data_IF_413495308966
#
_entry.id   IF_413495308966
#
_cell.length_a   1.000
_cell.length_b   1.000
_cell.length_c   1.000
_cell.angle_alpha   90.00
_cell.angle_beta   90.00
_cell.angle_gamma   90.00
#
_symmetry.space_group_name_H-M   'P 1'
#
loop_
_entity.id
_entity.type
_entity.pdbx_description
1 polymer ?
#
# COMPACT_ATOMS: atom_id res chain seq x y z
N UNK A 1 -16.92 -10.53 27.00
CA UNK A 1 -17.99 -10.00 26.56
C UNK A 1 -19.33 -10.12 27.19
N UNK A 2 -19.85 -11.29 26.90
CA UNK A 2 -21.34 -11.37 27.67
C UNK A 2 -21.22 -11.25 29.21
N UNK A 3 -20.55 -12.40 29.53
CA UNK A 3 -20.70 -12.48 31.00
C UNK A 3 -20.23 -11.21 31.84
N UNK A 4 -19.30 -10.03 31.21
CA UNK A 4 -19.22 -8.87 31.55
C UNK A 4 -20.14 -7.97 31.21
N UNK A 5 -21.17 -7.80 30.06
CA UNK A 5 -22.29 -7.10 30.02
C UNK A 5 -23.84 -7.25 30.06
N UNK A 6 -23.61 -8.67 30.61
CA UNK A 6 -24.86 -9.30 30.60
C UNK A 6 -25.76 -9.31 29.33
N UNK A 7 -25.21 -9.17 27.78
CA UNK A 7 -25.58 -8.97 26.59
C UNK A 7 -24.75 -9.50 25.33
N UNK A 8 -24.79 -10.69 24.40
CA UNK A 8 -24.49 -10.58 23.35
C UNK A 8 -24.28 -8.92 22.53
N UNK A 9 -22.96 -9.35 21.67
CA UNK A 9 -22.36 -7.55 21.16
C UNK A 9 -24.01 -7.88 19.96
N UNK A 10 -24.36 -6.97 19.45
CA UNK A 10 -25.51 -6.74 18.40
C UNK A 10 -24.60 -6.69 16.97
N UNK A 11 -23.33 -6.47 17.17
CA UNK A 11 -22.29 -6.62 16.02
C UNK A 11 -20.70 -6.74 15.94
N UNK A 12 -20.25 -7.43 15.60
CA UNK A 12 -18.56 -7.71 15.49
C UNK A 12 -17.97 -7.02 14.11
N UNK A 13 -16.63 -6.34 14.17
CA UNK A 13 -15.78 -5.49 13.52
C UNK A 13 -14.23 -5.61 13.91
N UNK A 14 -13.81 -5.80 12.66
CA UNK A 14 -12.58 -5.95 12.79
C UNK A 14 -11.62 -4.66 12.21
N UNK A 15 -10.57 -4.00 12.60
CA UNK A 15 -9.95 -2.90 12.07
C UNK A 15 -8.20 -3.55 12.05
N UNK A 16 -8.04 -3.23 10.99
CA UNK A 16 -6.40 -3.57 10.88
C UNK A 16 -5.81 -2.96 9.94
N UNK A 17 -4.69 -2.45 9.71
CA UNK A 17 -3.91 -2.42 9.12
C UNK A 17 -2.44 -3.18 8.59
N UNK A 18 -1.69 -3.42 7.31
CA UNK A 18 -0.50 -4.17 7.12
C UNK A 18 -0.73 -6.16 6.99
N UNK A 19 -0.05 -6.37 8.60
CA UNK A 19 -0.33 -7.61 8.68
C UNK A 19 -2.22 -8.05 9.21
N UNK A 20 -2.27 -6.45 9.96
CA UNK A 20 -3.44 -6.89 10.48
C UNK A 20 -4.26 -6.42 9.20
N UNK A 21 -4.52 -5.88 8.51
CA UNK A 21 -5.00 -5.97 6.99
C UNK A 21 -5.27 -7.07 6.10
N UNK A 22 -4.10 -7.94 6.57
CA UNK A 22 -4.00 -9.71 5.98
C UNK A 22 -4.88 -10.32 6.91
N UNK A 23 -4.83 -10.27 8.16
CA UNK A 23 -5.48 -10.98 8.84
C UNK A 23 -7.16 -10.86 9.25
N UNK A 24 -7.07 -9.41 8.51
CA UNK A 24 -9.20 -9.11 8.43
C UNK A 24 -9.63 -10.24 7.43
N UNK A 25 -9.11 -9.82 6.43
CA UNK A 25 -9.16 -10.67 5.02
C UNK A 25 -9.13 -12.09 5.14
N UNK A 26 -8.16 -12.54 5.91
CA UNK A 26 -7.79 -14.18 6.85
C UNK A 26 -9.27 -14.74 7.48
N UNK A 27 -9.88 -13.48 8.46
CA UNK A 27 -10.79 -14.06 9.03
C UNK A 27 -11.97 -14.17 7.87
N UNK A 28 -12.24 -13.26 7.21
CA UNK A 28 -13.32 -13.11 6.30
C UNK A 28 -13.14 -13.95 5.30
N UNK A 29 -12.21 -15.32 5.11
CA UNK A 29 -11.61 -16.07 4.25
C UNK A 29 -12.28 -17.49 5.00
N UNK A 30 -11.71 -17.53 5.82
CA UNK A 30 -11.63 -18.70 7.14
C UNK A 30 -12.95 -18.62 8.09
N UNK A 31 -13.09 -17.46 8.84
CA UNK A 31 -14.24 -17.34 9.89
C UNK A 31 -14.96 -16.63 9.54
N UNK A 32 -16.03 -16.60 8.42
CA UNK A 32 -16.78 -15.52 7.99
C UNK A 32 -17.85 -15.12 9.41
N UNK A 33 -17.76 -16.03 10.18
CA UNK A 33 -18.90 -15.61 11.45
C UNK A 33 -18.50 -14.03 12.73
N UNK A 34 -16.89 -14.41 12.61
CA UNK A 34 -16.22 -13.59 13.10
C UNK A 34 -16.45 -12.44 13.53
N UNK A 35 -16.99 -11.68 11.98
CA UNK A 35 -17.41 -10.08 11.68
C UNK A 35 -17.85 -9.99 11.19
N UNK A 36 -18.88 -8.57 11.45
CA UNK A 36 -19.80 -8.47 10.17
C UNK A 36 -19.31 -7.34 9.63
N UNK A 37 -18.23 -6.26 9.77
CA UNK A 37 -17.51 -5.80 9.43
C UNK A 37 -16.16 -5.59 9.33
N UNK A 38 -15.58 -5.57 8.40
CA UNK A 38 -14.21 -5.89 8.17
C UNK A 38 -13.57 -4.22 7.42
N UNK A 39 -12.64 -3.63 8.42
CA UNK A 39 -11.72 -2.35 7.61
C UNK A 39 -10.09 -3.44 7.69
N UNK A 40 -9.72 -3.54 6.24
CA UNK A 40 -8.82 -3.80 5.87
C UNK A 40 -7.82 -2.87 5.23
N UNK A 41 -6.36 -1.91 6.24
CA UNK A 41 -5.56 -1.16 5.20
C UNK A 41 -4.47 -1.87 5.11
N UNK A 42 -4.05 -1.57 4.24
CA UNK A 42 -2.82 -1.93 3.11
C UNK A 42 -2.41 -3.19 3.34
N UNK A 43 -3.42 -4.57 3.13
CA UNK A 43 -2.97 -5.73 3.23
C UNK A 43 -1.97 -6.26 2.85
N UNK A 44 -0.84 -7.04 3.68
CA UNK A 44 -0.33 -7.99 3.68
C UNK A 44 -0.43 -9.22 2.96
N UNK A 45 -1.54 -9.48 2.28
CA UNK A 45 -2.23 -10.31 1.22
C UNK A 45 -0.80 -10.98 -0.01
N UNK A 46 -1.03 -12.19 0.16
CA UNK A 46 -0.16 -13.05 -0.87
C UNK A 46 1.34 -12.76 -0.19
N UNK A 47 1.26 -13.23 0.77
CA UNK A 47 2.16 -13.30 2.37
C UNK A 47 3.80 -13.76 1.70
N UNK A 48 3.44 -14.82 1.40
CA UNK A 48 4.75 -15.56 0.76
C UNK A 48 5.53 -14.89 -0.48
N UNK A 49 4.53 -14.30 -1.71
CA UNK A 49 5.16 -13.17 -2.64
C UNK A 49 5.83 -11.98 -1.79
N UNK A 50 5.33 -11.31 -1.54
CA UNK A 50 5.04 -10.05 -0.39
C UNK A 50 6.85 -10.06 -0.12
N UNK A 51 6.90 -11.14 1.06
CA UNK A 51 8.05 -11.52 1.49
C UNK A 51 9.37 -12.32 0.20
N UNK A 52 8.95 -12.52 -0.29
CA UNK A 52 9.64 -12.93 -1.53
C UNK A 52 10.38 -11.48 -2.21
N UNK A 53 9.47 -11.36 -2.86
CA UNK A 53 9.97 -9.65 -3.48
C UNK A 53 10.63 -8.75 -2.59
N UNK A 54 10.76 -8.66 -1.44
CA UNK A 54 11.42 -8.40 -0.54
C UNK A 54 13.10 -8.77 -0.12
N UNK A 55 12.88 -10.36 0.07
CA UNK A 55 13.87 -11.01 -0.38
C UNK A 55 14.57 -10.32 -1.28
N UNK A 56 14.22 -10.14 -2.73
CA UNK A 56 15.27 -9.83 -3.56
C UNK A 56 15.79 -8.09 -3.52
N UNK A 57 15.17 -7.60 -2.69
CA UNK A 57 15.91 -6.29 -2.74
C UNK A 57 17.37 -5.85 -2.21
N UNK A 58 17.58 -6.67 -1.11
CA UNK A 58 19.11 -6.59 -0.69
C UNK A 58 19.86 -6.84 -1.30
N UNK A 59 19.93 -8.22 -2.13
CA UNK A 59 20.81 -8.27 -3.18
C UNK A 59 21.05 -7.57 -4.24
N UNK A 60 20.06 -7.05 -4.53
CA UNK A 60 19.70 -5.90 -5.48
C UNK A 60 20.67 -4.72 -5.28
N UNK A 61 20.19 -3.97 -4.06
CA UNK A 61 20.78 -2.93 -3.64
C UNK A 61 22.27 -3.24 -3.08
N UNK A 62 22.59 -4.22 -2.51
CA UNK A 62 24.30 -4.28 -1.91
C UNK A 62 24.00 -3.84 -0.57
N UNK A 63 24.94 -4.15 0.38
CA UNK A 63 25.43 -3.55 1.59
C UNK A 63 25.91 -2.26 1.22
N UNK A 64 25.42 -0.98 2.53
CA UNK A 64 26.71 0.26 2.18
C UNK A 64 28.09 -0.03 1.76
N UNK A 65 28.39 0.81 1.25
CA UNK A 65 30.03 0.88 0.60
C UNK A 65 29.90 -0.35 -0.39
N UNK A 66 29.31 -0.87 -1.15
CA UNK A 66 29.35 -1.61 -2.20
C UNK A 66 29.25 -1.01 -3.32
N UNK A 67 30.09 -0.95 -4.63
CA UNK A 67 29.94 -0.13 -5.85
C UNK A 67 29.25 0.57 -6.74
N UNK A 68 27.66 -0.09 -6.15
CA UNK A 68 26.55 0.86 -6.76
C UNK A 68 25.41 0.85 -5.60
N UNK A 69 25.66 0.84 -4.25
CA UNK A 69 24.84 1.03 -3.76
C UNK A 69 24.32 2.82 -3.63
N UNK A 70 23.07 2.94 -4.08
CA UNK A 70 22.82 3.74 -3.76
C UNK A 70 21.93 4.50 -2.24
N UNK A 71 22.93 5.43 -2.46
CA UNK A 71 22.85 6.29 -0.73
C UNK A 71 20.90 6.79 -0.82
N UNK A 72 20.59 6.28 1.08
CA UNK A 72 19.57 7.05 0.76
C UNK A 72 19.19 8.85 0.50
N UNK A 73 20.33 9.37 0.56
CA UNK A 73 19.96 11.13 0.30
C UNK A 73 20.02 10.86 -1.37
N UNK A 74 20.77 9.85 -2.02
CA UNK A 74 20.19 9.96 -3.68
C UNK A 74 18.85 9.29 -3.66
N UNK A 75 18.31 8.69 -3.21
CA UNK A 75 16.55 8.25 -2.85
C UNK A 75 15.88 9.34 -2.92
N UNK A 76 16.19 10.18 -1.61
CA UNK A 76 15.15 11.38 -1.07
C UNK A 76 15.62 12.39 -2.02
N UNK A 77 16.70 12.87 -2.65
CA UNK A 77 16.67 13.97 -3.38
C UNK A 77 16.66 13.82 -4.96
N UNK A 78 17.34 12.94 -5.74
CA UNK A 78 17.93 13.07 -6.95
C UNK A 78 16.63 11.63 -7.57
N UNK A 79 16.27 10.74 -7.36
CA UNK A 79 15.30 9.80 -7.37
C UNK A 79 14.07 10.52 -7.43
N UNK A 80 13.79 10.61 -6.01
CA UNK A 80 12.36 11.19 -5.84
C UNK A 80 11.71 12.71 -6.83
N UNK A 81 12.81 13.60 -6.29
CA UNK A 81 12.47 14.83 -7.23
C UNK A 81 12.04 14.76 -9.09
N UNK A 82 13.13 13.32 -9.66
CA UNK A 82 12.91 12.76 -10.52
C UNK A 82 11.68 12.09 -11.11
N UNK A 83 11.06 11.46 -10.11
CA UNK A 83 9.53 10.94 -10.26
C UNK A 83 8.67 11.85 -10.02
N UNK A 84 8.99 13.25 -8.97
CA UNK A 84 7.69 14.12 -9.24
C UNK A 84 7.99 14.60 -10.38
N UNK A 85 9.06 15.23 -11.09
CA UNK A 85 9.30 15.98 -12.36
C UNK A 85 8.55 15.27 -13.40
N UNK A 86 8.51 14.30 -13.48
CA UNK A 86 7.73 13.33 -14.16
C UNK A 86 6.08 13.05 -13.97
N UNK A 87 5.90 12.75 -12.96
CA UNK A 87 4.94 12.08 -12.21
C UNK A 87 3.57 12.60 -11.47
N UNK A 88 4.42 14.11 -11.00
CA UNK A 88 3.33 14.59 -9.98
C UNK A 88 2.15 15.37 -10.56
N UNK A 89 2.43 16.48 -11.80
CA UNK A 89 1.35 16.62 -13.10
C UNK A 89 0.81 15.70 -13.88
N UNK A 90 0.73 14.94 -13.30
CA UNK A 90 -0.15 13.29 -14.66
C UNK A 90 -1.81 13.75 -14.11
N UNK A 91 -2.35 14.30 -12.54
CA UNK A 91 -3.01 14.42 -12.16
C UNK A 91 -3.71 15.93 -12.64
N UNK A 92 -2.90 16.74 -13.23
CA UNK A 92 -2.93 18.21 -13.32
C UNK A 92 -2.44 19.29 -12.53
N UNK A 93 -1.99 18.67 -11.09
CA UNK A 93 -1.51 19.15 -9.86
C UNK A 93 0.11 19.19 -10.14
N UNK A 94 0.43 20.16 -9.55
CA UNK A 94 1.75 20.19 -8.78
C UNK A 94 1.77 20.23 -7.16
N UNK A 95 1.66 19.20 -6.81
CA UNK A 95 1.26 18.97 -5.19
C UNK A 95 2.49 18.38 -4.28
N UNK A 96 3.03 17.57 -5.05
CA UNK A 96 4.37 16.74 -4.47
C UNK A 96 3.61 15.57 -4.40
N UNK A 97 2.40 15.21 -5.01
CA UNK A 97 1.86 13.89 -4.92
C UNK A 97 1.45 13.35 -6.09
N UNK A 98 2.11 12.28 -6.05
CA UNK A 98 1.39 11.30 -6.98
C UNK A 98 -0.08 11.03 -7.14
N UNK A 99 -1.23 11.18 -7.61
CA UNK A 99 -2.32 11.21 -6.86
C UNK A 99 -2.78 9.60 -7.20
N UNK A 100 -2.08 8.91 -8.35
CA UNK A 100 -2.65 7.78 -9.05
C UNK A 100 -1.09 7.04 -9.71
N UNK A 101 -0.31 6.66 -8.69
CA UNK A 101 1.21 5.91 -9.02
C UNK A 101 0.84 5.03 -10.70
N UNK A 102 -0.77 4.68 -10.39
CA UNK A 102 -0.18 3.50 -11.56
C UNK A 102 -0.33 4.59 -13.04
N UNK A 103 -0.27 5.36 -13.53
CA UNK A 103 -0.42 6.48 -14.33
C UNK A 103 0.96 6.79 -14.45
N UNK A 104 2.13 6.66 -13.32
CA UNK A 104 3.29 6.90 -13.54
C UNK A 104 4.22 5.99 -14.40
N UNK A 105 4.33 6.52 -15.97
CA UNK A 105 5.38 5.72 -16.50
C UNK A 105 6.93 6.38 -16.21
N UNK A 106 7.52 5.99 -15.38
CA UNK A 106 8.57 6.94 -14.22
C UNK A 106 9.92 5.95 -15.58
N UNK A 107 10.36 7.14 -15.84
CA UNK A 107 12.08 6.24 -17.01
C UNK A 107 13.06 7.11 -16.33
N UNK A 108 13.88 5.82 -15.31
CA UNK A 108 14.80 6.48 -14.75
C UNK A 108 16.30 6.29 -15.52
N UNK A 109 16.05 5.73 -16.31
CA UNK A 109 17.38 6.74 -17.74
C UNK A 109 17.36 7.82 -17.60
N UNK A 110 16.80 9.06 -17.47
CA UNK A 110 16.52 10.02 -17.37
C UNK A 110 18.12 10.54 -16.25
N UNK A 111 18.03 10.07 -15.26
CA UNK A 111 19.41 10.08 -14.25
C UNK A 111 20.82 10.01 -14.53
N UNK A 112 20.69 9.00 -15.96
CA UNK A 112 21.95 8.86 -16.11
C UNK A 112 22.98 9.81 -16.07
N UNK A 113 24.14 9.64 -15.55
CA UNK A 113 25.30 10.68 -15.45
C UNK A 113 26.19 10.06 -17.13
N UNK A 114 26.21 11.56 -18.10
CA UNK A 114 26.60 12.27 -19.04
C UNK A 114 28.08 11.45 -18.92
N UNK A 115 29.37 10.32 -19.33
CA UNK A 115 30.30 10.23 -19.43
C UNK A 115 31.00 10.21 -18.41
N UNK A 116 30.64 9.89 -17.45
CA UNK A 116 31.36 10.04 -16.20
C UNK A 116 31.51 8.59 -15.62
N UNK A 117 33.08 8.25 -15.74
CA UNK A 117 33.61 6.96 -14.82
C UNK A 117 33.53 6.40 -13.56
N UNK A 118 33.30 7.70 -12.75
CA UNK A 118 32.84 7.78 -11.21
C UNK A 118 31.47 8.37 -10.85
N UNK A 119 30.90 8.13 -12.22
CA UNK A 119 29.09 8.00 -11.83
C UNK A 119 28.84 7.54 -10.34
N UNK A 120 29.23 6.45 -9.86
CA UNK A 120 28.35 5.50 -9.13
C UNK A 120 28.65 6.59 -7.25
N UNK A 121 29.51 7.59 -7.29
CA UNK A 121 29.86 8.24 -6.31
C UNK A 121 29.27 9.60 -6.49
N UNK A 122 28.49 9.94 -7.51
CA UNK A 122 27.33 11.33 -7.59
C UNK A 122 26.53 11.48 -6.54
N UNK A 123 25.91 12.15 -6.72
CA UNK A 123 24.78 12.57 -6.11
C UNK A 123 23.63 12.89 -6.59
N UNK A 124 23.94 13.75 -8.08
CA UNK A 124 23.30 14.39 -9.33
C UNK A 124 22.96 13.77 -10.39
N UNK A 125 23.50 12.50 -10.24
CA UNK A 125 22.80 11.25 -11.00
C UNK A 125 23.39 10.06 -10.57
N UNK A 126 23.10 9.30 -11.46
CA UNK A 126 23.41 7.46 -11.56
C UNK A 126 24.17 6.97 -12.37
N UNK A 127 24.76 6.09 -11.63
CA UNK A 127 25.90 4.93 -13.19
C UNK A 127 24.40 4.47 -13.92
N UNK A 128 24.79 2.94 -15.03
CA UNK A 128 24.25 2.43 -15.96
C UNK A 128 23.53 1.64 -14.38
N UNK A 129 24.35 1.13 -13.72
CA UNK A 129 23.98 -0.28 -12.88
C UNK A 129 23.10 0.15 -11.98
N UNK A 130 23.00 1.82 -11.33
CA UNK A 130 22.07 2.09 -10.65
C UNK A 130 20.86 2.62 -10.72
N UNK A 131 20.81 2.91 -12.14
CA UNK A 131 19.57 2.96 -13.04
C UNK A 131 19.03 1.56 -13.07
N UNK A 132 19.71 0.30 -13.15
CA UNK A 132 19.63 -0.06 -13.43
C UNK A 132 18.82 -1.15 -12.16
N UNK A 133 19.24 -0.87 -10.80
CA UNK A 133 18.61 -0.74 -10.18
C UNK A 133 17.53 -0.39 -9.17
N UNK A 134 16.74 0.64 -9.79
CA UNK A 134 15.88 1.63 -9.66
C UNK A 134 15.00 1.08 -10.74
N UNK A 135 15.18 0.78 -11.88
CA UNK A 135 14.24 0.00 -13.10
C UNK A 135 13.98 -1.00 -12.32
N UNK A 136 14.27 -1.80 -11.63
CA UNK A 136 13.97 -3.48 -11.43
C UNK A 136 13.55 -3.10 -9.73
N UNK A 137 13.60 -2.02 -9.17
CA UNK A 137 12.47 -1.89 -7.68
C UNK A 137 11.56 -1.55 -8.52
N UNK A 138 11.01 -0.69 -9.14
CA UNK A 138 9.54 -0.04 -9.42
C UNK A 138 9.14 -0.59 -10.68
N UNK A 139 9.84 -1.46 -11.67
CA UNK A 139 8.96 -2.59 -12.44
C UNK A 139 8.53 -3.54 -11.62
N UNK A 140 7.47 -4.36 -12.37
CA UNK A 140 7.34 -5.90 -11.98
C UNK A 140 8.33 -6.88 -12.03
N UNK A 141 7.92 -7.55 -10.65
CA UNK A 141 9.46 -8.69 -10.64
C UNK A 141 8.54 -10.21 -11.05
N UNK A 142 9.08 -10.90 -12.60
CA UNK A 142 8.70 -11.90 -13.01
C UNK A 142 9.09 -13.14 -12.59
N UNK A 143 8.73 -13.95 -12.56
CA UNK A 143 8.92 -15.62 -12.34
C UNK A 143 10.10 -16.17 -13.69
N UNK A 144 10.56 -17.14 -13.83
CA UNK A 144 11.35 -17.95 -14.35
C UNK A 144 10.29 -18.24 -15.80
N UNK A 145 8.90 -18.15 -15.97
CA UNK A 145 8.04 -18.49 -16.99
C UNK A 145 7.37 -17.31 -17.54
N UNK A 146 8.01 -15.77 -16.58
CA UNK A 146 7.77 -14.56 -17.68
C UNK A 146 6.50 -13.99 -16.67
N UNK A 147 6.06 -15.04 -15.69
CA UNK A 147 4.35 -14.39 -15.71
C UNK A 147 5.07 -13.34 -14.49
N UNK A 148 3.92 -12.07 -14.08
CA UNK A 148 4.28 -11.49 -13.43
C UNK A 148 4.37 -12.18 -11.53
N UNK A 149 4.95 -11.72 -10.88
CA UNK A 149 5.02 -12.36 -9.58
C UNK A 149 4.95 -11.39 -8.77
N UNK A 150 5.34 -10.46 -8.46
CA UNK A 150 5.14 -9.26 -7.84
C UNK A 150 5.18 -7.99 -8.92
N UNK A 151 4.38 -6.52 -8.24
CA UNK A 151 4.06 -5.68 -9.49
C UNK A 151 5.17 -4.44 -9.37
N UNK A 152 5.68 -4.63 -8.57
CA UNK A 152 7.28 -3.56 -8.47
C UNK A 152 6.52 -2.44 -7.24
N UNK A 153 7.65 -1.68 -6.91
CA UNK A 153 6.95 -0.92 -5.94
C UNK A 153 6.38 0.87 -6.66
N UNK A 154 5.20 1.08 -5.92
CA UNK A 154 4.90 2.47 -6.71
C UNK A 154 5.94 3.35 -6.40
N UNK A 155 5.87 4.35 -7.38
CA UNK A 155 7.02 5.67 -7.19
C UNK A 155 6.11 6.57 -6.60
N UNK A 156 6.96 7.30 -5.75
CA UNK A 156 6.91 8.31 -4.79
C UNK A 156 7.07 7.94 -3.38
N UNK A 157 7.19 6.49 -3.11
CA UNK A 157 7.41 5.86 -1.95
C UNK A 157 8.92 6.12 -1.31
N UNK A 158 9.94 6.89 -2.28
CA UNK A 158 11.43 6.45 -2.38
C UNK A 158 12.26 7.42 -0.78
N UNK A 159 11.07 8.36 -0.25
CA UNK A 159 11.62 9.01 0.91
C UNK A 159 11.99 7.72 2.19
N UNK A 160 10.92 7.39 2.14
CA UNK A 160 10.68 6.37 3.50
C UNK A 160 11.32 4.80 2.90
N UNK A 161 11.16 4.37 2.18
CA UNK A 161 11.79 3.47 1.54
C UNK A 161 13.40 3.43 1.86
N UNK A 162 13.59 4.58 1.42
CA UNK A 162 15.46 4.58 1.37
C UNK A 162 15.72 4.26 2.95
N UNK A 163 15.27 4.61 3.89
CA UNK A 163 15.39 4.27 5.66
C UNK A 163 15.16 3.22 5.89
N UNK A 164 14.28 2.34 4.84
CA UNK A 164 14.09 0.59 5.51
C UNK A 164 14.23 -0.28 4.57
N UNK A 165 13.43 -0.13 3.28
CA UNK A 165 13.75 -1.40 2.37
C UNK A 165 15.05 -1.52 1.58
N UNK A 166 15.29 -0.23 1.03
CA UNK A 166 16.76 0.05 0.52
C UNK A 166 17.89 0.43 1.42
N UNK A 167 18.05 0.43 2.80
CA UNK A 167 18.61 0.73 3.32
C UNK A 167 20.52 0.14 3.35
N UNK A 168 20.45 -1.22 2.58
CA UNK A 168 21.58 -1.45 2.34
C UNK A 168 21.42 -2.66 3.70
N UNK A 169 20.42 -3.19 4.11
CA UNK A 169 20.45 -4.08 4.86
C UNK A 169 19.73 -5.40 4.92
N UNK A 170 19.72 -6.09 5.19
CA UNK A 170 18.32 -7.12 5.60
C UNK A 170 17.30 -7.17 5.88
N UNK A 171 16.36 -6.94 5.10
CA UNK A 171 14.93 -6.77 6.40
C UNK A 171 14.59 -8.02 7.58
N UNK A 172 14.64 -7.42 8.90
CA UNK A 172 15.02 -8.53 9.55
C UNK A 172 13.55 -9.76 9.64
N UNK A 173 12.19 -8.57 9.65
CA UNK A 173 11.07 -9.70 9.27
C UNK A 173 11.09 -11.04 7.89
N UNK A 174 11.76 -9.93 7.24
CA UNK A 174 11.93 -11.49 5.58
C UNK A 174 13.29 -12.21 5.69
N UNK A 175 14.47 -11.77 6.54
CA UNK A 175 15.18 -12.60 7.15
C UNK A 175 14.91 -13.65 8.67
N UNK A 176 13.83 -13.12 9.07
CA UNK A 176 13.01 -14.81 9.95
C UNK A 176 12.61 -15.22 9.38
N UNK A 177 11.61 -14.59 8.47
CA UNK A 177 10.60 -15.37 7.77
C UNK A 177 11.19 -16.69 7.16
N UNK A 178 12.21 -16.54 6.45
CA UNK A 178 13.25 -17.84 5.66
C UNK A 178 13.71 -18.67 6.74
N UNK A 179 14.48 -17.90 7.67
CA UNK A 179 14.96 -18.35 8.77
C UNK A 179 14.35 -19.85 9.38
N UNK A 180 13.49 -19.18 10.07
CA UNK A 180 12.66 -19.71 11.39
C UNK A 180 10.89 -20.32 10.52
N UNK A 181 10.74 -19.79 9.51
CA UNK A 181 9.17 -20.45 9.12
C UNK A 181 9.28 -21.43 7.52
N UNK A 182 10.76 -20.88 6.73
CA UNK A 182 10.52 -21.64 5.52
C UNK A 182 11.62 -22.46 5.95
N UNK A 183 12.99 -22.00 6.23
CA UNK A 183 13.83 -23.42 5.97
C UNK A 183 14.28 -24.25 7.07
N UNK A 184 13.65 -23.46 8.74
CA UNK A 184 13.97 -24.21 9.97
C UNK A 184 15.68 -24.03 10.14
N UNK A 185 16.11 -22.87 9.81
CA UNK A 185 17.58 -22.99 9.55
C UNK A 185 18.40 -21.38 10.32
N UNK A 186 18.37 -20.60 11.47
CA UNK A 186 18.98 -19.87 12.07
C UNK A 186 20.49 -19.26 10.97
N UNK A 187 20.65 -19.65 10.06
CA UNK A 187 21.89 -19.31 9.20
C UNK A 187 22.27 -19.55 8.17
N UNK A 188 20.69 -19.61 7.63
CA UNK A 188 20.48 -18.98 6.27
C UNK A 188 20.80 -17.35 5.62
N UNK A 189 21.54 -17.51 4.61
CA UNK A 189 21.78 -16.23 4.38
C UNK A 189 20.94 -15.30 3.57
N UNK A 190 20.03 -14.07 3.59
CA UNK A 190 19.48 -13.37 2.98
C UNK A 190 20.13 -12.64 1.73
N UNK A 191 21.80 -12.82 1.63
CA UNK A 191 22.22 -12.06 0.71
C UNK A 191 22.55 -13.35 -0.45
N UNK A 192 22.14 -14.18 -0.33
CA UNK A 192 22.17 -15.65 -1.61
C UNK A 192 20.54 -15.95 -1.79
N UNK A 193 19.58 -15.09 -1.72
CA UNK A 193 18.21 -15.35 -1.76
C UNK A 193 18.18 -14.83 -2.93
N UNK A 194 17.48 -15.93 -3.72
CA UNK A 194 16.90 -16.05 -4.88
C UNK A 194 15.49 -16.64 -5.46
N UNK A 195 14.91 -15.96 -5.94
CA UNK A 195 13.34 -16.05 -6.30
C UNK A 195 13.03 -17.16 -6.46
N UNK A 196 13.45 -18.28 -7.64
CA UNK A 196 13.27 -19.49 -8.13
C UNK A 196 13.42 -20.25 -6.64
N UNK A 197 14.16 -20.41 -6.32
CA UNK A 197 14.84 -21.85 -5.08
C UNK A 197 13.95 -21.00 -3.15
N UNK A 198 13.89 -19.72 -3.48
CA UNK A 198 13.55 -19.45 -1.67
C UNK A 198 12.16 -18.72 -1.87
N UNK A 199 11.92 -18.44 -2.89
CA UNK A 199 10.34 -17.75 -3.27
C UNK A 199 9.32 -18.94 -3.78
N UNK A 200 9.98 -19.82 -4.81
CA UNK A 200 9.10 -21.14 -4.59
C UNK A 200 8.72 -21.79 -3.85
N UNK A 201 9.93 -21.68 -3.06
CA UNK A 201 9.66 -22.69 -2.02
C UNK A 201 8.70 -22.07 -0.50
N UNK A 202 9.04 -20.96 -0.71
CA UNK A 202 8.22 -20.32 0.24
C UNK A 202 6.60 -20.37 -0.17
N UNK A 203 6.47 -20.15 -1.69
CA UNK A 203 4.70 -20.69 -1.94
C UNK A 203 4.85 -22.08 -1.66
N UNK A 204 5.37 -23.34 -1.80
CA UNK A 204 5.00 -24.22 -2.06
C UNK A 204 4.70 -24.49 -0.15
N UNK A 205 5.79 -24.37 0.46
CA UNK A 205 5.42 -24.54 2.10
C UNK A 205 4.30 -23.87 2.66
N UNK A 206 3.85 -22.61 1.95
CA UNK A 206 2.74 -22.16 2.84
C UNK A 206 2.06 -22.26 4.13
N UNK A 207 2.79 -22.40 5.33
CA UNK A 207 2.49 -22.70 6.29
C UNK A 207 0.89 -21.89 6.62
N UNK A 208 -0.06 -23.05 7.06
CA UNK A 208 -1.10 -22.48 7.73
C UNK A 208 -1.91 -21.84 6.94
N UNK A 209 -1.60 -21.78 5.65
CA UNK A 209 -2.64 -20.64 4.50
C UNK A 209 -2.03 -19.62 4.87
N UNK A 210 -0.78 -19.04 5.21
CA UNK A 210 -0.55 -17.49 5.46
C UNK A 210 -0.45 -16.68 4.23
N UNK A 211 -0.38 -17.49 3.45
CA UNK A 211 -0.40 -16.58 2.26
C UNK A 211 -1.96 -15.63 1.99
N UNK A 212 -2.70 -16.20 2.50
CA UNK A 212 -4.50 -15.48 2.52
C UNK A 212 -3.99 -14.64 1.43
N UNK A 213 -4.88 -15.30 0.17
CA UNK A 213 -4.82 -15.12 -1.45
C UNK A 213 -6.35 -15.46 -2.14
N UNK A 214 -7.52 -15.62 -0.84
CA UNK A 214 -8.93 -16.20 -1.79
C UNK A 214 -8.78 -15.48 -3.22
N UNK A 215 -10.02 -15.98 -4.10
CA UNK A 215 -10.46 -15.52 -4.91
C UNK A 215 -12.03 -15.46 -4.73
N UNK A 216 -12.35 -15.82 -3.39
CA UNK A 216 -13.89 -16.33 -3.21
C UNK A 216 -14.43 -15.56 -1.36
N UNK A 217 -15.05 -14.78 -1.58
CA UNK A 217 -15.49 -14.36 -0.30
C UNK A 217 -16.82 -14.58 0.26
N UNK A 218 -17.29 -14.93 -0.74
CA UNK A 218 -18.72 -16.08 -0.62
C UNK A 218 -19.74 -16.10 0.46
N UNK A 219 -18.76 -16.61 1.39
CA UNK A 219 -19.66 -17.04 2.72
C UNK A 219 -19.49 -15.86 3.43
N UNK A 220 -18.55 -15.00 3.53
CA UNK A 220 -18.80 -13.57 4.21
C UNK A 220 -19.85 -13.03 3.92
N UNK A 221 -19.72 -12.79 2.11
CA UNK A 221 -20.70 -12.31 1.35
C UNK A 221 -22.30 -12.26 1.79
N UNK A 222 -22.59 -14.16 1.89
CA UNK A 222 -23.76 -14.31 1.80
C UNK A 222 -24.42 -14.49 3.05
N UNK A 223 -23.61 -13.81 4.45
CA UNK A 223 -24.45 -14.06 5.34
C UNK A 223 -24.25 -12.75 5.50
N UNK A 224 -23.98 -11.51 4.93
CA UNK A 224 -24.06 -10.10 5.25
C UNK A 224 -22.67 -9.02 5.53
N UNK A 225 -21.52 -10.00 5.33
CA UNK A 225 -20.43 -9.13 6.06
C UNK A 225 -20.09 -8.25 4.73
N UNK A 226 -19.45 -7.37 5.78
CA UNK A 226 -19.04 -6.49 5.08
C UNK A 226 -17.39 -5.59 4.92
N UNK A 227 -16.85 -5.59 3.35
CA UNK A 227 -15.21 -5.28 3.64
C UNK A 227 -14.76 -3.98 2.96
N UNK A 228 -14.42 -3.29 3.52
CA UNK A 228 -13.57 -1.94 3.10
C UNK A 228 -11.98 -2.02 3.56
N UNK A 229 -11.30 -1.79 2.48
CA UNK A 229 -10.14 -1.78 1.94
C UNK A 229 -9.36 -0.12 1.60
N UNK A 230 -8.28 -0.51 2.27
CA UNK A 230 -7.88 0.95 1.81
C UNK A 230 -5.98 0.69 1.58
N UNK A 231 -5.74 1.62 0.93
CA UNK A 231 -3.95 1.52 0.61
C UNK A 231 -3.76 2.99 0.22
N UNK A 232 -2.46 3.16 1.16
CA UNK A 232 -1.97 4.33 0.69
C UNK A 232 -1.31 4.19 -0.37
N UNK A 233 -1.31 5.52 -1.81
CA UNK A 233 -0.56 5.01 -2.62
C UNK A 233 1.10 5.61 -2.83
N UNK A 234 1.48 5.65 -1.35
CA UNK A 234 3.21 6.36 -1.33
C UNK A 234 3.60 4.89 -0.44
N UNK A 235 2.64 4.10 -0.12
CA UNK A 235 3.00 3.17 0.72
C UNK A 235 4.70 2.41 0.30
N UNK A 236 5.35 2.62 1.45
CA UNK A 236 7.34 2.41 0.89
C UNK A 236 7.13 0.64 1.58
N UNK A 237 6.01 -0.06 2.17
CA UNK A 237 6.34 -1.35 2.76
C UNK A 237 5.83 -2.76 1.66
N UNK A 238 4.49 -2.10 1.48
CA UNK A 238 3.70 -3.21 0.53
C UNK A 238 3.49 -2.35 -0.78
N UNK A 239 3.56 -2.82 -1.75
CA UNK A 239 3.21 -2.18 -2.82
C UNK A 239 1.84 -1.71 -3.05
N UNK A 240 1.53 -0.19 -3.77
CA UNK A 240 -0.24 -0.11 -4.04
C UNK A 240 -1.16 -0.53 -4.67
N UNK A 241 0.01 -0.98 -5.66
CA UNK A 241 -0.31 -1.82 -6.86
C UNK A 241 -1.39 -3.81 -6.69
N UNK A 242 -1.15 -3.71 -5.64
CA UNK A 242 -1.50 -5.23 -5.15
C UNK A 242 -2.49 -5.23 -4.77
N UNK A 243 -3.18 -4.09 -4.15
CA UNK A 243 -4.43 -4.55 -3.42
C UNK A 243 -5.84 -4.51 -4.48
N UNK A 244 -5.19 -3.25 -5.65
CA UNK A 244 -6.09 -4.06 -7.11
C UNK A 244 -5.86 -4.93 -7.77
N UNK A 245 -4.73 -5.79 -7.25
CA UNK A 245 -5.48 -6.93 -8.19
C UNK A 245 -5.56 -7.80 -7.34
N UNK A 246 -5.51 -7.96 -6.00
CA UNK A 246 -6.61 -8.65 -4.90
C UNK A 246 -8.25 -8.48 -4.94
N UNK A 247 -8.19 -7.20 -5.34
CA UNK A 247 -10.13 -6.45 -5.28
C UNK A 247 -10.20 -7.37 -6.95
N UNK A 248 -9.49 -7.23 -8.00
CA UNK A 248 -10.21 -7.50 -8.95
C UNK A 248 -9.91 -9.20 -8.94
N UNK A 249 -8.96 -9.82 -8.71
CA UNK A 249 -9.22 -11.49 -8.35
C UNK A 249 -10.25 -11.70 -7.82
N UNK A 250 -10.95 -11.35 -6.44
CA UNK A 250 -12.16 -11.42 -6.20
C UNK A 250 -13.38 -11.34 -6.96
N UNK A 251 -13.56 -10.16 -7.61
CA UNK A 251 -14.48 -10.16 -8.70
C UNK A 251 -14.62 -10.84 -9.51
N UNK A 252 -12.88 -11.25 -10.29
CA UNK A 252 -12.77 -12.70 -11.21
C UNK A 252 -13.78 -14.30 -10.34
N UNK A 253 -13.27 -13.99 -9.27
CA UNK A 253 -13.17 -15.78 -8.91
C UNK A 253 -14.87 -15.83 -8.29
N UNK A 254 -15.45 -14.60 -7.78
CA UNK A 254 -16.61 -14.51 -7.56
C UNK A 254 -17.94 -14.43 -8.83
N UNK A 255 -17.20 -14.13 -9.66
CA UNK A 255 -17.92 -13.35 -11.06
C UNK A 255 -18.99 -12.37 -10.53
N UNK A 256 -18.41 -11.45 -10.08
CA UNK A 256 -18.69 -10.46 -9.57
C UNK A 256 -18.51 -9.30 -10.96
N UNK A 257 -19.48 -8.31 -11.17
CA UNK A 257 -19.10 -6.49 -11.78
C UNK A 257 -19.03 -6.22 -10.84
N UNK A 258 -18.54 -4.58 -10.68
CA UNK A 258 -18.77 -3.65 -9.91
C UNK A 258 -19.52 -3.58 -8.86
N UNK A 259 -20.78 -3.91 -9.95
CA UNK A 259 -21.67 -3.50 -8.92
C UNK A 259 -22.21 -4.90 -7.81
N UNK A 260 -22.11 -6.05 -8.07
CA UNK A 260 -22.03 -7.39 -7.32
C UNK A 260 -20.90 -6.39 -6.37
N UNK A 261 -19.68 -6.42 -6.51
CA UNK A 261 -18.39 -6.01 -5.41
C UNK A 261 -19.18 -5.06 -4.81
N UNK A 262 -19.32 -4.36 -4.97
CA UNK A 262 -19.77 -2.62 -4.05
C UNK A 262 -21.11 -2.95 -3.15
N UNK A 263 -21.74 -4.23 -3.09
CA UNK A 263 -22.16 -4.69 -2.35
C UNK A 263 -22.30 -5.32 -0.87
N UNK A 264 -20.55 -5.83 -1.08
CA UNK A 264 -20.13 -6.25 -0.13
C UNK A 264 -18.22 -5.67 0.18
N UNK A 265 -17.68 -5.21 -0.59
CA UNK A 265 -16.17 -5.13 -0.71
C UNK A 265 -16.48 -4.01 -1.64
N UNK A 266 -15.84 -2.29 -0.77
CA UNK A 266 -15.16 -1.20 -1.21
C UNK A 266 -13.89 -1.14 -0.96
N UNK A 267 -12.97 -0.36 -1.99
CA UNK A 267 -11.78 -0.55 -2.09
C UNK A 267 -11.57 0.79 -2.22
N UNK A 268 -10.68 1.39 -1.46
CA UNK A 268 -10.21 3.27 -1.38
C UNK A 268 -8.55 3.12 -1.74
N UNK A 269 -8.04 4.14 -3.10
CA UNK A 269 -6.87 4.34 -3.00
C UNK A 269 -6.66 5.46 -2.24
N UNK A 270 -6.12 5.91 -1.59
CA UNK A 270 -5.42 7.47 -0.31
C UNK A 270 -4.44 7.69 -1.08
N UNK A 271 -4.33 8.74 -1.37
CA UNK A 271 -3.75 9.49 -2.33
C UNK A 271 -2.56 10.02 -1.08
N UNK A 272 -1.56 10.27 -1.42
CA UNK A 272 -0.32 10.72 -0.57
C UNK A 272 -0.11 10.06 0.69
N UNK A 273 -0.82 9.07 1.10
CA UNK A 273 -0.67 8.40 2.52
C UNK A 273 0.30 7.44 2.10
N UNK A 274 1.45 7.34 3.28
CA UNK A 274 2.51 6.18 3.39
C UNK A 274 1.96 4.65 4.37
N UNK A 275 2.73 4.24 4.38
CA UNK A 275 2.12 2.60 5.14
C UNK A 275 0.94 3.10 6.24
N UNK A 276 0.69 2.45 6.04
CA UNK A 276 -0.62 2.46 6.79
C UNK A 276 -1.75 4.10 7.70
N UNK A 277 -0.30 5.22 7.51
CA UNK A 277 -0.59 6.40 8.57
C UNK A 277 0.34 7.71 7.67
N UNK A 278 0.47 8.83 8.14
CA UNK A 278 1.30 9.59 7.48
C UNK A 278 1.79 9.76 6.23
N UNK A 279 1.77 11.12 5.62
CA UNK A 279 2.44 10.84 4.42
C UNK A 279 1.63 12.74 4.20
N UNK A 280 2.21 13.23 2.64
CA UNK A 280 2.20 14.65 2.32
C UNK A 280 0.49 15.03 1.58
N UNK A 281 0.29 13.54 1.20
CA UNK A 281 -1.33 13.44 1.20
C UNK A 281 -2.19 13.94 2.36
N UNK A 282 -3.36 13.83 2.08
CA UNK A 282 -4.62 14.12 2.91
C UNK A 282 -4.87 12.40 3.63
N UNK A 283 -3.76 12.10 4.25
CA UNK A 283 -4.07 10.43 5.10
C UNK A 283 -4.70 10.21 5.75
N UNK A 284 -5.38 11.50 6.62
CA UNK A 284 -5.79 10.68 7.57
C UNK A 284 -6.98 10.49 7.67
N UNK A 285 -7.61 9.12 7.55
CA UNK A 285 -8.90 8.95 7.58
C UNK A 285 -9.68 7.92 8.37
N UNK A 286 -9.40 8.67 9.61
CA UNK A 286 -9.66 7.64 10.93
C UNK A 286 -9.70 6.13 11.05
N UNK A 287 -8.96 5.63 10.17
CA UNK A 287 -7.90 4.44 10.70
C UNK A 287 -7.36 3.91 11.79
N UNK A 288 -6.88 4.62 12.54
CA UNK A 288 -6.42 4.44 13.86
C UNK A 288 -5.07 4.00 13.83
N UNK A 289 -4.36 4.30 15.42
CA UNK A 289 -3.18 3.41 15.35
C UNK A 289 -1.43 4.54 15.07
N UNK A 290 -0.86 4.27 15.83
CA UNK A 290 0.51 5.03 15.98
C UNK A 290 0.96 6.70 16.37
N UNK A 291 1.75 7.38 15.91
CA UNK A 291 1.62 8.89 16.61
C UNK A 291 0.86 9.61 16.83
N UNK A 292 -0.34 9.11 16.04
CA UNK A 292 -1.52 9.72 15.13
C UNK A 292 -2.78 9.98 16.08
N UNK A 293 -2.78 9.41 17.33
CA UNK A 293 -3.84 9.20 18.04
C UNK A 293 -4.70 10.52 18.32
N UNK A 294 -4.04 11.01 18.72
CA UNK A 294 -4.27 12.76 19.03
C UNK A 294 -4.92 13.56 17.68
N UNK A 295 -4.71 13.64 16.58
CA UNK A 295 -5.34 13.94 15.79
C UNK A 295 -6.63 13.15 14.99
N UNK A 296 -6.36 11.47 14.86
CA UNK A 296 -7.31 10.80 14.70
C UNK A 296 -8.66 11.07 15.52
N UNK A 297 -8.68 10.96 16.94
CA UNK A 297 -9.71 11.43 18.08
C UNK A 297 -10.21 13.04 17.60
N UNK A 298 -9.78 13.62 16.84
CA UNK A 298 -10.14 15.52 16.69
C UNK A 298 -11.08 15.20 15.28
N UNK A 299 -10.77 13.90 14.47
CA UNK A 299 -11.87 13.69 13.27
C UNK A 299 -13.43 13.67 13.66
N UNK A 300 -14.45 13.56 12.93
CA UNK A 300 -15.23 13.85 12.88
C UNK A 300 -15.58 12.13 12.90
N UNK A 301 -16.23 11.53 14.11
CA UNK A 301 -16.60 10.44 13.85
C UNK A 301 -17.93 9.69 13.25
N UNK A 302 -17.71 9.88 11.72
CA UNK A 302 -18.83 9.48 10.93
C UNK A 302 -18.45 9.12 9.70
N UNK A 303 -19.14 8.40 9.01
CA UNK A 303 -19.25 7.54 7.47
C UNK A 303 -18.43 8.40 6.31
N UNK A 304 -18.44 9.65 6.47
CA UNK A 304 -17.63 10.71 5.74
C UNK A 304 -15.91 10.77 5.94
N UNK A 305 -15.35 10.90 7.43
CA UNK A 305 -14.22 11.00 7.50
C UNK A 305 -13.69 10.20 8.34
N UNK A 306 -13.75 8.61 8.71
CA UNK A 306 -14.01 7.71 9.61
C UNK A 306 -14.29 6.38 9.05
N UNK A 307 -13.15 5.68 8.93
CA UNK A 307 -13.35 4.39 7.43
C UNK A 307 -14.13 3.21 8.92
N UNK A 308 -13.46 3.69 10.56
CA UNK A 308 -14.62 2.95 11.02
C UNK A 308 -15.86 3.02 11.45
N UNK A 309 -16.32 4.23 11.63
CA UNK A 309 -17.66 4.79 11.42
C UNK A 309 -17.88 4.14 9.79
N UNK A 310 -17.50 4.16 9.18
CA UNK A 310 -18.60 4.12 7.52
C UNK A 310 -18.73 2.85 7.69
N UNK A 311 -17.82 1.87 7.88
CA UNK A 311 -18.16 0.13 8.36
C UNK A 311 -19.47 0.16 8.77
N UNK A 312 -19.41 0.64 9.78
CA UNK A 312 -20.20 0.97 11.00
C UNK A 312 -21.87 1.12 10.31
N UNK A 313 -21.73 2.15 9.55
CA UNK A 313 -22.78 2.46 9.27
C UNK A 313 -23.37 1.88 7.94
N UNK A 314 -22.43 1.19 6.74
CA UNK A 314 -22.83 0.36 5.95
C UNK A 314 -23.15 -1.07 6.33
N UNK A 315 -22.89 -1.54 7.86
CA UNK A 315 -23.53 -2.86 8.43
C UNK A 315 -24.85 -2.63 9.20
N UNK A 316 -24.99 -1.43 9.48
CA UNK A 316 -25.81 -1.60 10.59
C UNK A 316 -27.12 -0.68 10.08
N UNK A 317 -26.77 0.34 9.27
CA UNK A 317 -27.98 1.41 8.61
C UNK A 317 -28.10 1.00 6.53
N UNK A 318 -27.13 -0.27 6.04
CA UNK A 318 -27.33 -0.03 4.57
C UNK A 318 -26.09 1.06 4.08
N UNK A 319 -25.52 2.02 4.33
CA UNK A 319 -25.05 3.51 3.89
C UNK A 319 -23.80 2.99 3.69
N UNK A 320 -23.33 2.64 2.46
CA UNK A 320 -22.01 2.30 2.15
C UNK A 320 -21.17 3.53 1.41
N UNK A 321 -19.96 3.55 1.60
CA UNK A 321 -19.66 4.70 1.52
C UNK A 321 -19.06 4.66 -0.13
N UNK A 322 -19.13 5.86 -0.79
CA UNK A 322 -18.85 7.10 -1.85
C UNK A 322 -18.04 6.94 -2.07
N UNK A 323 -17.03 7.43 -1.09
CA UNK A 323 -15.79 8.55 -0.98
C UNK A 323 -15.27 7.91 0.71
N UNK A 324 -14.50 7.91 0.88
CA UNK A 324 -13.91 8.86 2.21
C UNK A 324 -12.86 10.06 2.29
N UNK A 325 -13.10 10.73 3.13
CA UNK A 325 -12.33 12.21 3.03
C UNK A 325 -11.24 11.57 3.76
N UNK A 326 -10.01 12.16 3.36
CA UNK A 326 -8.77 11.94 3.90
C UNK A 326 -8.56 13.69 4.55
N UNK A 327 -7.48 13.77 5.36
CA UNK A 327 -7.60 14.97 6.30
C UNK A 327 -5.90 15.35 6.35
N UNK A 328 -5.79 16.30 6.10
CA UNK A 328 -3.52 16.73 5.87
C UNK A 328 -4.10 17.98 6.58
N UNK A 329 -3.19 17.84 8.23
CA UNK A 329 -2.76 19.03 8.99
C UNK A 329 -1.78 19.51 8.76
N UNK A 330 -1.38 20.91 8.90
CA UNK A 330 0.05 21.51 8.57
C UNK A 330 1.25 21.13 9.24
N UNK A 331 1.82 20.76 8.25
CA UNK A 331 3.39 19.69 8.83
C UNK A 331 2.77 18.45 10.04
N UNK A 332 1.67 17.82 9.73
CA UNK A 332 1.01 17.15 10.53
C UNK A 332 0.97 17.22 12.13
N UNK A 333 0.66 18.39 12.38
CA UNK A 333 0.58 19.28 13.57
C UNK A 333 -0.50 19.51 13.66
N UNK A 334 -1.65 19.04 15.19
CA UNK A 334 -2.63 19.30 15.39
C UNK A 334 -3.08 20.84 15.57
N UNK A 335 -2.30 21.63 16.38
CA UNK A 335 -2.17 22.88 16.95
C UNK A 335 -2.08 23.90 15.35
N UNK A 336 -1.68 23.27 14.22
CA UNK A 336 -1.67 24.29 13.09
C UNK A 336 -2.46 24.08 12.38
N UNK A 337 -3.96 23.56 12.65
CA UNK A 337 -4.89 23.62 11.61
C UNK A 337 -4.97 22.44 10.27
N UNK A 338 -6.11 22.20 10.01
CA UNK A 338 -6.11 21.50 8.74
C UNK A 338 -5.42 22.15 7.47
N UNK A 339 -4.80 21.86 6.87
CA UNK A 339 -4.29 22.40 5.68
C UNK A 339 -5.14 21.87 4.36
N UNK A 340 -5.10 20.73 4.21
CA UNK A 340 -6.49 20.37 2.99
C UNK A 340 -7.16 19.13 3.40
N UNK A 341 -8.10 19.13 2.89
CA UNK A 341 -8.80 17.57 2.49
C UNK A 341 -9.25 16.81 1.21
N UNK A 342 -9.12 16.18 1.31
CA UNK A 342 -9.77 14.77 -0.08
C UNK A 342 -10.47 14.24 0.12
N UNK A 343 -11.62 13.55 -0.68
CA UNK A 343 -12.40 12.91 -1.09
C UNK A 343 -11.42 11.54 -1.63
N UNK A 344 -11.21 10.73 -1.43
CA UNK A 344 -10.51 9.78 -1.89
C UNK A 344 -12.19 8.77 -2.80
N UNK A 345 -11.34 8.58 -4.09
CA UNK A 345 -12.28 7.44 -4.70
C UNK A 345 -12.01 6.02 -4.12
N UNK A 346 -13.82 5.02 -4.41
CA UNK A 346 -13.70 4.07 -4.80
C UNK A 346 -12.91 3.50 -5.66
N UNK A 347 -12.23 2.46 -6.22
CA UNK A 347 -11.70 1.54 -6.77
C UNK A 347 -13.14 1.02 -7.64
N UNK A 348 -12.70 0.90 -9.21
CA UNK A 348 -12.00 1.58 -10.00
C UNK A 348 -12.04 2.97 -10.31
N UNK A 349 -12.66 3.82 -9.68
CA UNK A 349 -12.65 5.14 -10.20
C UNK A 349 -11.48 6.35 -9.41
N UNK A 350 -11.17 7.09 -9.89
CA UNK A 350 -10.01 7.77 -9.85
C UNK A 350 -10.04 9.49 -9.30
N UNK A 351 -9.45 9.92 -8.70
CA UNK A 351 -9.67 11.85 -8.21
C UNK A 351 -9.21 11.82 -9.32
N UNK A 352 -9.95 13.26 -9.75
CA UNK A 352 -9.62 13.91 -11.15
C UNK A 352 -9.85 15.33 -10.69
N UNK A 353 -9.01 16.25 -10.95
CA UNK A 353 -8.70 17.55 -11.04
C UNK A 353 -9.54 18.05 -12.03
N UNK A 354 -10.86 18.90 -11.63
CA UNK A 354 -11.19 19.80 -12.73
C UNK A 354 -10.82 20.73 -13.70
N UNK A 355 -9.73 21.13 -13.39
CA UNK A 355 -9.07 22.55 -13.76
C UNK A 355 -9.94 23.20 -13.88
N UNK A 356 -9.24 24.26 -14.73
CA UNK A 356 -10.17 25.65 -14.99
C UNK A 356 -9.82 26.81 -13.72
N UNK A 357 -8.27 26.60 -13.12
CA UNK A 357 -7.54 27.65 -12.30
C UNK A 357 -8.36 27.27 -10.92
N UNK A 358 -9.10 26.09 -10.37
CA UNK A 358 -9.73 25.34 -9.38
C UNK A 358 -8.91 25.77 -8.29
N UNK A 359 -8.77 25.90 -7.18
CA UNK A 359 -7.73 25.36 -5.64
C UNK A 359 -7.70 23.82 -5.45
N UNK A 360 -6.81 23.49 -5.55
CA UNK A 360 -6.63 22.25 -5.77
C UNK A 360 -6.38 21.44 -4.35
N UNK A 361 -6.51 22.61 -3.13
CA UNK A 361 -6.95 22.26 -1.89
C UNK A 361 -7.61 22.67 -1.41
N UNK A 362 -8.92 22.15 -2.25
CA UNK A 362 -10.08 22.62 -2.10
C UNK A 362 -10.90 21.17 -2.43
N UNK A 363 -11.90 19.93 -1.92
CA UNK A 363 -12.13 18.95 -2.28
C UNK A 363 -12.97 19.06 -3.20
N UNK A 364 -13.93 19.97 -3.64
CA UNK A 364 -14.73 19.97 -4.73
C UNK A 364 -14.44 20.41 -6.08
N UNK A 365 -12.43 20.70 -5.80
CA UNK A 365 -12.05 20.89 -6.82
C UNK A 365 -12.01 19.79 -7.77
N UNK A 366 -12.19 18.28 -6.94
CA UNK A 366 -12.02 16.98 -7.60
C UNK A 366 -13.31 16.61 -7.83
N UNK A 367 -13.25 15.46 -8.86
CA UNK A 367 -14.09 14.47 -8.50
C UNK A 367 -13.62 12.94 -8.94
N UNK A 368 -14.65 12.21 -9.14
CA UNK A 368 -14.28 10.60 -8.96
C UNK A 368 -14.62 10.57 -10.22
N UNK A 369 -14.17 9.91 -11.72
CA UNK A 369 -14.26 9.53 -12.80
C UNK A 369 -13.98 8.54 -13.17
N UNK A 370 -14.49 7.27 -13.78
CA UNK A 370 -13.80 6.20 -14.56
C UNK A 370 -12.30 6.47 -15.01
N UNK A 371 -11.91 5.40 -14.88
CA UNK A 371 -10.18 5.17 -15.65
C UNK A 371 -10.40 5.11 -17.69
#
# INVERSE_FOLDING_TARGET
MQPLYGRAATRSYFLGCSLGGRQGIKAADLFPEDFDGVVAGAPAIDFNKLYSYRGTIFPRTGAVGSANFITPAVWKTTIHNEVLRQCDKIDGVEDGIVEDPTLCQFNASTLLCQNDPNAANRTDCLSTAQVDIVRGILSPLNDAQGNMYWPGMNPGAEVLAADGLYSGTPWPLTQNWFRYAIYNDPTWDPATFDLQIDGGFAERKNPADVKTWPDNLSAFKNRGGRLLMFHGQQDQQISSFHTPMFYDRLAQGMKLNQTGMDEFARFFRISGMNHCMTGPGAWLIGQGGGIDVAMAQTLPFDGEHNVLAAIMDWVEDGVAPETITGTKFVNDTLSLGIDFQRRHCRYPLRNTYKGGGLNPRHSDSWTCTSP
#
